data_IF_572282389788
#
_entry.id   IF_572282389788
#
_cell.length_a   1.000
_cell.length_b   1.000
_cell.length_c   1.000
_cell.angle_alpha   90.00
_cell.angle_beta   90.00
_cell.angle_gamma   90.00
#
_symmetry.space_group_name_H-M   'P 1'
#
loop_
_entity.id
_entity.type
_entity.pdbx_description
1 polymer ?
#
# COMPACT_ATOMS: atom_id res chain seq x y z
N UNK A 1 -22.01 -12.56 29.85
CA UNK A 1 -23.21 -12.18 31.02
C UNK A 1 -23.16 -10.76 30.55
N UNK A 2 -24.74 -10.42 30.54
CA UNK A 2 -24.95 -8.90 30.00
C UNK A 2 -25.67 -8.13 31.58
N UNK A 3 -24.58 -7.44 31.43
CA UNK A 3 -25.05 -5.92 32.49
C UNK A 3 -25.53 -4.98 32.26
N UNK A 4 -26.58 -4.24 31.84
CA UNK A 4 -27.45 -3.29 31.40
C UNK A 4 -28.56 -2.77 32.31
N UNK A 5 -28.88 -1.73 32.04
CA UNK A 5 -29.58 -1.21 32.65
C UNK A 5 -30.27 -1.34 31.44
N UNK A 6 -32.30 -1.15 32.24
CA UNK A 6 -33.12 -0.87 30.83
C UNK A 6 -33.19 0.78 30.27
N UNK A 7 -33.30 0.73 29.49
CA UNK A 7 -33.75 -0.05 27.89
C UNK A 7 -32.86 -0.94 27.27
N UNK A 8 -31.47 -0.77 27.89
CA UNK A 8 -30.53 -1.29 26.77
C UNK A 8 -30.85 -3.00 26.35
N UNK A 9 -31.56 -3.43 27.32
CA UNK A 9 -31.27 -5.22 27.60
C UNK A 9 -32.26 -5.40 26.83
N UNK A 10 -33.64 -4.81 26.70
CA UNK A 10 -34.62 -4.80 25.69
C UNK A 10 -33.70 -4.92 24.21
N UNK A 11 -33.16 -3.83 23.79
CA UNK A 11 -32.22 -3.48 22.54
C UNK A 11 -31.47 -4.69 22.51
N UNK A 12 -30.91 -4.87 23.11
CA UNK A 12 -29.46 -6.18 22.97
C UNK A 12 -30.73 -7.10 22.83
N UNK A 13 -31.28 -7.85 23.24
CA UNK A 13 -32.38 -8.91 23.13
C UNK A 13 -32.88 -8.70 21.60
N UNK A 14 -34.02 -8.03 21.18
CA UNK A 14 -34.25 -7.77 20.19
C UNK A 14 -33.24 -7.89 18.45
N UNK A 15 -32.00 -7.44 19.45
CA UNK A 15 -30.63 -7.51 18.12
C UNK A 15 -30.15 -9.05 18.04
N UNK A 16 -30.37 -9.88 19.11
CA UNK A 16 -29.63 -11.09 19.28
C UNK A 16 -30.79 -11.31 18.43
N UNK A 17 -32.48 -11.49 18.92
CA UNK A 17 -33.28 -12.12 17.89
C UNK A 17 -33.09 -11.65 15.95
N UNK A 18 -32.97 -10.49 16.13
CA UNK A 18 -33.00 -9.88 14.34
C UNK A 18 -31.67 -10.91 14.23
N UNK A 19 -30.09 -10.99 14.45
CA UNK A 19 -29.37 -12.02 14.38
C UNK A 19 -29.30 -13.12 14.25
N UNK A 20 -30.51 -13.83 14.47
CA UNK A 20 -30.91 -15.13 14.84
C UNK A 20 -30.20 -15.49 15.81
N UNK A 21 -29.47 -14.97 16.61
CA UNK A 21 -28.96 -16.13 18.22
C UNK A 21 -30.10 -16.38 19.08
N UNK A 22 -30.67 -15.73 19.49
CA UNK A 22 -32.20 -15.84 20.62
C UNK A 22 -32.58 -17.34 19.85
N UNK A 23 -32.82 -17.23 18.93
CA UNK A 23 -34.02 -18.46 18.05
C UNK A 23 -32.36 -19.72 17.76
N UNK A 24 -31.70 -19.86 17.71
CA UNK A 24 -30.74 -20.52 17.24
C UNK A 24 -30.48 -21.94 18.52
N UNK A 25 -30.85 -22.10 19.57
CA UNK A 25 -30.73 -22.83 20.76
C UNK A 25 -29.11 -22.64 21.51
N UNK A 26 -28.16 -21.52 20.85
CA UNK A 26 -27.08 -22.04 21.26
C UNK A 26 -26.33 -21.02 21.91
N UNK A 27 -27.12 -20.19 22.29
CA UNK A 27 -26.90 -19.50 23.65
C UNK A 27 -27.86 -18.85 24.75
N UNK A 28 -27.26 -18.63 25.53
CA UNK A 28 -27.91 -18.50 26.99
C UNK A 28 -27.32 -16.85 27.61
N UNK A 29 -28.61 -16.02 28.04
CA UNK A 29 -28.31 -14.47 28.80
C UNK A 29 -28.44 -14.96 29.78
N UNK A 30 -27.37 -14.25 30.85
CA UNK A 30 -27.70 -13.93 31.89
C UNK A 30 -27.51 -12.30 32.00
N UNK A 31 -29.21 -12.06 32.59
CA UNK A 31 -29.10 -11.14 32.77
C UNK A 31 -29.56 -10.04 33.90
N UNK A 32 -28.53 -9.45 34.54
CA UNK A 32 -28.10 -8.96 35.97
C UNK A 32 -29.50 -7.34 35.79
N UNK A 33 -30.25 -7.42 36.66
CA UNK A 33 -31.02 -5.91 36.24
C UNK A 33 -31.02 -5.39 37.84
N UNK A 34 -30.56 -4.34 38.09
CA UNK A 34 -29.86 -3.30 39.15
C UNK A 34 -31.04 -3.09 39.68
N UNK A 35 -32.00 -2.86 39.24
CA UNK A 35 -33.15 -2.43 39.74
C UNK A 35 -34.46 -4.02 40.17
N UNK A 36 -34.42 -3.70 41.42
CA UNK A 36 -35.63 -4.27 42.39
C UNK A 36 -37.13 -4.92 42.19
N UNK A 37 -37.29 -4.41 40.65
CA UNK A 37 -38.71 -4.57 40.33
C UNK A 37 -38.70 -5.43 39.14
N UNK A 38 -39.91 -6.05 39.77
CA UNK A 38 -40.26 -7.48 39.08
C UNK A 38 -40.03 -7.34 37.38
N UNK A 39 -40.02 -8.44 36.92
CA UNK A 39 -39.83 -8.59 35.45
C UNK A 39 -41.26 -7.86 34.63
N UNK A 40 -42.45 -7.70 35.33
CA UNK A 40 -43.34 -6.91 34.41
C UNK A 40 -42.89 -5.72 34.19
N UNK A 41 -42.12 -4.66 34.41
CA UNK A 41 -41.29 -3.56 33.67
C UNK A 41 -40.56 -3.92 32.49
N UNK A 42 -39.67 -4.84 32.41
CA UNK A 42 -39.12 -5.35 31.47
C UNK A 42 -40.15 -5.75 30.01
N UNK A 43 -41.34 -6.36 30.60
CA UNK A 43 -42.35 -6.35 29.43
C UNK A 43 -43.17 -5.45 28.95
N UNK A 44 -43.17 -4.25 29.96
CA UNK A 44 -43.76 -3.09 30.08
C UNK A 44 -43.15 -2.27 29.03
N UNK A 45 -43.30 -2.21 27.85
CA UNK A 45 -42.90 -0.83 27.20
C UNK A 45 -44.21 -0.18 26.25
N UNK A 46 -44.23 1.33 25.73
CA UNK A 46 -44.95 1.93 24.88
C UNK A 46 -45.39 1.40 23.70
N UNK A 47 -44.01 0.61 23.32
CA UNK A 47 -44.21 0.12 21.81
C UNK A 47 -44.33 -1.13 21.97
N UNK A 48 -45.45 -1.89 21.79
CA UNK A 48 -45.71 -3.54 21.74
C UNK A 48 -45.68 -4.17 20.66
N UNK A 49 -45.27 -3.64 19.11
CA UNK A 49 -45.16 -3.94 18.59
C UNK A 49 -43.71 -5.04 18.27
N UNK A 50 -43.31 -5.29 18.71
CA UNK A 50 -41.99 -6.14 19.07
C UNK A 50 -41.99 -7.68 20.08
N UNK A 51 -43.02 -7.42 20.73
CA UNK A 51 -43.35 -8.06 21.37
C UNK A 51 -43.00 -9.41 22.32
N UNK A 52 -44.07 -10.26 21.08
CA UNK A 52 -42.74 -11.34 20.33
C UNK A 52 -41.94 -12.06 20.40
N UNK A 53 -41.45 -10.69 19.10
CA UNK A 53 -39.77 -11.04 18.99
C UNK A 53 -39.13 -11.06 20.69
N UNK A 54 -39.62 -10.09 21.55
CA UNK A 54 -38.52 -9.73 22.40
C UNK A 54 -39.29 -11.49 23.63
N UNK A 55 -39.94 -11.87 23.36
CA UNK A 55 -40.56 -12.95 24.71
C UNK A 55 -39.87 -14.00 23.91
N UNK A 56 -39.52 -14.26 22.99
CA UNK A 56 -39.03 -15.66 22.26
C UNK A 56 -37.39 -15.60 22.75
N UNK A 57 -37.18 -14.32 22.60
CA UNK A 57 -35.90 -13.98 23.18
C UNK A 57 -35.82 -14.01 24.91
N UNK A 58 -36.23 -13.79 25.51
CA UNK A 58 -36.04 -14.25 26.87
C UNK A 58 -36.58 -15.93 27.69
N UNK A 59 -36.61 -16.50 26.36
CA UNK A 59 -36.47 -18.05 26.49
C UNK A 59 -35.48 -19.09 26.77
N UNK A 60 -34.21 -18.11 26.28
CA UNK A 60 -33.11 -18.14 26.74
C UNK A 60 -32.55 -17.51 27.50
N UNK A 61 -32.97 -16.56 28.66
CA UNK A 61 -32.36 -15.78 29.75
C UNK A 61 -32.54 -16.41 31.16
N UNK A 62 -31.36 -16.27 31.49
CA UNK A 62 -31.51 -16.81 32.84
C UNK A 62 -31.10 -15.27 33.67
N UNK A 63 -32.16 -14.80 35.04
CA UNK A 63 -32.08 -13.72 35.77
C UNK A 63 -31.52 -14.06 37.02
N UNK A 64 -29.98 -14.13 37.31
CA UNK A 64 -29.38 -14.00 38.38
C UNK A 64 -29.90 -13.04 39.62
N UNK A 65 -30.48 -13.12 41.06
CA UNK A 65 -30.86 -12.77 42.11
C UNK A 65 -30.42 -13.41 43.27
N UNK A 66 -30.21 -12.32 44.02
CA UNK A 66 -29.22 -12.63 45.07
C UNK A 66 -30.65 -12.90 45.90
N UNK A 67 -31.10 -14.07 47.05
CA UNK A 67 -32.14 -13.78 47.49
C UNK A 67 -33.50 -13.49 47.08
N UNK A 68 -34.47 -14.09 46.00
CA UNK A 68 -36.15 -13.66 45.63
C UNK A 68 -36.72 -14.60 46.57
N UNK A 69 -37.25 -13.61 47.66
CA UNK A 69 -38.53 -14.07 47.54
C UNK A 69 -39.48 -15.30 47.61
N UNK A 70 -38.90 -16.29 48.15
CA UNK A 70 -40.26 -17.26 48.63
C UNK A 70 -40.97 -17.48 49.65
N UNK A 71 -40.20 -16.83 50.64
CA UNK A 71 -40.90 -16.58 52.30
C UNK A 71 -41.10 -14.81 52.30
N UNK A 72 -41.60 -14.34 51.71
CA UNK A 72 -42.01 -12.76 52.07
C UNK A 72 -43.24 -13.16 53.22
N UNK A 73 -42.48 -12.70 54.18
CA UNK A 73 -43.45 -12.45 55.63
C UNK A 73 -44.44 -11.68 55.51
N UNK A 74 -46.22 -12.31 54.78
CA UNK A 74 -46.72 -11.42 54.81
C UNK A 74 -46.79 -10.78 55.67
N UNK A 75 -46.99 -11.04 57.15
CA UNK A 75 -47.34 -10.45 58.23
C UNK A 75 -46.01 -9.11 58.52
N UNK A 76 -44.90 -8.63 57.87
CA UNK A 76 -43.92 -8.24 58.15
C UNK A 76 -44.00 -7.00 56.68
N UNK A 77 -44.15 -7.76 55.72
CA UNK A 77 -44.92 -6.45 54.44
C UNK A 77 -45.94 -5.97 54.78
N UNK A 78 -47.43 -6.56 55.54
CA UNK A 78 -48.57 -5.71 56.07
C UNK A 78 -48.14 -4.93 57.06
N UNK A 79 -47.08 -4.97 58.15
CA UNK A 79 -46.43 -4.12 59.09
C UNK A 79 -46.06 -2.77 58.39
N UNK A 80 -45.23 -3.22 57.50
CA UNK A 80 -44.36 -2.28 56.84
C UNK A 80 -45.70 -1.52 56.10
N UNK A 81 -46.50 -2.21 55.19
CA UNK A 81 -47.10 -0.95 54.93
C UNK A 81 -48.24 -0.49 55.45
N UNK A 82 -48.60 -0.52 56.79
CA UNK A 82 -49.17 0.13 57.47
C UNK A 82 -48.26 1.06 57.90
N UNK A 83 -47.63 0.90 58.56
CA UNK A 83 -46.55 1.55 59.33
C UNK A 83 -45.91 2.95 58.60
N UNK A 84 -45.87 2.70 57.41
CA UNK A 84 -45.20 3.61 56.24
C UNK A 84 -46.86 4.56 56.30
N UNK A 85 -48.20 4.33 56.40
CA UNK A 85 -49.04 5.20 56.17
C UNK A 85 -49.48 5.50 57.41
N UNK A 86 -48.95 5.25 58.47
CA UNK A 86 -49.49 5.87 59.51
C UNK A 86 -47.90 6.96 60.52
N UNK A 87 -46.81 6.26 60.37
CA UNK A 87 -45.84 6.96 60.92
C UNK A 87 -45.01 8.11 60.08
N UNK A 88 -45.20 7.82 58.55
CA UNK A 88 -44.31 8.89 57.83
C UNK A 88 -45.24 9.29 56.63
N UNK A 89 -46.96 9.16 56.80
CA UNK A 89 -47.68 9.69 55.36
C UNK A 89 -47.19 9.60 54.12
N UNK A 90 -46.60 7.52 53.88
CA UNK A 90 -46.27 7.26 52.68
C UNK A 90 -47.38 6.07 52.75
N UNK A 91 -47.85 5.99 51.46
CA UNK A 91 -48.86 5.19 51.19
C UNK A 91 -47.86 3.95 49.72
N UNK A 92 -48.02 3.08 50.07
CA UNK A 92 -47.76 2.33 48.79
C UNK A 92 -48.70 1.83 47.69
N UNK A 93 -48.35 2.54 46.53
CA UNK A 93 -49.35 1.72 45.40
C UNK A 93 -49.66 0.37 44.70
N UNK A 94 -48.38 -0.46 45.02
CA UNK A 94 -49.31 -1.98 45.01
C UNK A 94 -48.17 -2.73 45.80
N UNK A 95 -48.64 -3.93 46.48
CA UNK A 95 -48.30 -4.57 47.67
C UNK A 95 -46.35 -4.70 47.38
N UNK A 96 -45.31 -3.53 46.78
CA UNK A 96 -43.98 -4.33 46.56
C UNK A 96 -43.43 -3.45 47.43
N UNK A 97 -43.61 -3.69 48.38
CA UNK A 97 -42.34 -3.21 49.74
C UNK A 97 -41.32 -3.49 48.67
N UNK A 98 -40.09 -2.76 49.31
CA UNK A 98 -38.68 -2.48 48.64
C UNK A 98 -38.45 -4.00 49.64
N UNK A 99 -37.58 -4.75 48.81
CA UNK A 99 -36.52 -5.59 49.67
C UNK A 99 -35.61 -5.53 50.33
N UNK A 100 -35.25 -4.22 49.91
CA UNK A 100 -34.55 -3.60 50.45
C UNK A 100 -34.62 -3.08 51.97
N UNK A 101 -35.95 -2.72 52.38
CA UNK A 101 -36.27 -2.83 53.84
C UNK A 101 -36.36 -3.73 54.79
N UNK A 102 -36.14 -4.77 54.31
CA UNK A 102 -36.26 -5.79 55.34
C UNK A 102 -34.44 -6.40 55.64
N UNK A 103 -33.46 -6.23 54.43
CA UNK A 103 -32.13 -6.20 55.13
C UNK A 103 -31.87 -4.73 55.76
N UNK A 104 -32.42 -3.66 55.74
CA UNK A 104 -32.31 -2.87 56.62
C UNK A 104 -33.01 -3.22 58.19
N UNK A 105 -34.01 -3.72 58.19
CA UNK A 105 -34.75 -4.05 59.49
C UNK A 105 -33.63 -5.52 59.83
N UNK A 106 -33.35 -6.22 59.41
CA UNK A 106 -31.94 -7.39 59.67
C UNK A 106 -30.94 -7.17 60.47
N UNK A 107 -30.14 -5.62 59.36
CA UNK A 107 -28.97 -5.10 59.86
C UNK A 107 -29.59 -4.39 61.29
N UNK A 108 -30.34 -3.83 61.25
CA UNK A 108 -30.61 -3.17 62.82
C UNK A 108 -30.92 -4.36 63.91
N UNK A 109 -31.26 -5.27 63.46
CA UNK A 109 -32.09 -6.54 64.49
C UNK A 109 -30.57 -7.15 64.86
N UNK A 110 -29.84 -7.57 63.71
CA UNK A 110 -28.14 -8.07 63.76
C UNK A 110 -27.55 -7.16 65.09
N UNK A 111 -27.54 -6.28 64.71
CA UNK A 111 -26.96 -4.45 65.39
C UNK A 111 -27.52 -4.66 67.23
N UNK A 112 -28.53 -4.40 67.09
CA UNK A 112 -29.09 -4.33 68.28
C UNK A 112 -28.96 -5.77 69.52
N UNK A 113 -28.99 -7.21 68.87
CA UNK A 113 -28.25 -8.00 69.36
C UNK A 113 -27.26 -7.89 69.90
N UNK A 114 -25.94 -7.85 69.08
CA UNK A 114 -24.80 -7.80 69.33
C UNK A 114 -24.96 -6.74 70.56
N UNK A 115 -25.26 -5.53 70.38
CA UNK A 115 -25.22 -4.27 71.17
C UNK A 115 -25.66 -4.84 72.91
N UNK A 116 -26.87 -5.45 72.91
CA UNK A 116 -27.47 -6.31 73.70
C UNK A 116 -26.65 -6.98 74.72
N UNK A 117 -25.97 -7.84 73.51
CA UNK A 117 -24.99 -9.21 74.14
C UNK A 117 -23.58 -8.20 75.26
N UNK A 118 -23.32 -7.23 74.42
CA UNK A 118 -22.22 -6.32 74.80
C UNK A 118 -22.26 -5.67 75.91
N UNK A 119 -23.92 -5.20 76.55
CA UNK A 119 -24.05 -4.44 77.59
C UNK A 119 -24.35 -5.40 78.53
N UNK A 120 -25.01 -6.60 78.59
CA UNK A 120 -24.71 -7.40 79.43
C UNK A 120 -23.22 -8.06 79.64
N UNK A 121 -22.33 -8.42 78.86
CA UNK A 121 -20.89 -8.34 79.18
C UNK A 121 -20.35 -7.38 80.17
N UNK A 122 -20.60 -6.47 80.45
CA UNK A 122 -20.41 -4.95 80.91
C UNK A 122 -19.75 -4.31 79.89
N UNK A 123 -19.61 -4.71 78.71
CA UNK A 123 -18.40 -4.19 77.74
C UNK A 123 -19.37 -2.58 77.08
N UNK A 124 -18.12 -1.92 76.07
CA UNK A 124 -18.22 -0.63 75.89
C UNK A 124 -19.04 -0.67 74.55
N UNK A 125 -20.11 -0.13 74.68
CA UNK A 125 -20.81 0.06 73.75
C UNK A 125 -20.37 1.03 72.65
N UNK A 126 -19.65 1.65 72.71
CA UNK A 126 -18.85 2.91 71.84
C UNK A 126 -17.73 2.54 71.07
N UNK A 127 -17.48 1.16 71.36
CA UNK A 127 -15.90 0.08 70.64
C UNK A 127 -16.70 -0.44 69.66
N UNK A 128 -17.06 0.03 68.44
CA UNK A 128 -17.22 -0.63 67.35
C UNK A 128 -16.53 -1.27 66.70
N UNK A 129 -14.88 -1.84 66.92
CA UNK A 129 -14.63 -2.70 66.11
C UNK A 129 -14.69 -3.81 67.27
N UNK A 130 -14.77 -3.39 68.31
CA UNK A 130 -15.29 -4.96 69.07
C UNK A 130 -16.59 -5.28 68.87
N UNK A 131 -17.76 -4.32 68.53
CA UNK A 131 -19.06 -4.64 67.94
C UNK A 131 -19.18 -5.45 66.77
N UNK A 132 -18.20 -4.90 65.49
CA UNK A 132 -18.48 -5.46 64.27
C UNK A 132 -17.57 -6.98 63.98
N UNK A 133 -16.43 -7.09 65.70
CA UNK A 133 -15.76 -8.40 65.25
C UNK A 133 -17.09 -9.11 66.01
N UNK A 134 -17.64 -9.20 67.16
CA UNK A 134 -18.85 -9.80 67.76
C UNK A 134 -20.06 -10.17 66.57
N UNK A 135 -20.30 -9.37 65.32
CA UNK A 135 -20.89 -9.79 64.35
C UNK A 135 -20.32 -11.34 63.26
N UNK A 136 -19.08 -10.88 63.11
CA UNK A 136 -18.27 -11.73 62.05
C UNK A 136 -18.58 -13.30 62.70
N UNK A 137 -18.83 -14.45 61.57
CA UNK A 137 -18.56 -15.60 61.72
C UNK A 137 -19.41 -16.11 62.34
N UNK A 138 -20.85 -15.70 62.11
CA UNK A 138 -22.21 -15.92 62.54
C UNK A 138 -23.08 -15.76 62.37
N UNK A 139 -24.41 -16.73 62.39
CA UNK A 139 -25.51 -16.39 62.14
C UNK A 139 -26.77 -15.49 62.46
N UNK A 140 -27.60 -14.73 62.14
CA UNK A 140 -28.19 -13.88 63.03
C UNK A 140 -29.62 -14.77 62.44
N UNK A 141 -30.93 -14.65 63.44
CA UNK A 141 -32.56 -14.35 62.80
C UNK A 141 -32.73 -13.21 62.16
N UNK A 142 -33.22 -13.68 60.71
CA UNK A 142 -33.85 -12.57 59.63
C UNK A 142 -35.04 -12.79 59.46
N UNK A 143 -35.67 -11.47 58.83
CA UNK A 143 -37.15 -11.66 58.93
C UNK A 143 -37.61 -12.95 57.96
N UNK A 144 -36.83 -12.85 56.51
CA UNK A 144 -37.03 -13.59 55.38
C UNK A 144 -36.44 -15.32 55.63
N UNK A 145 -35.20 -14.99 56.18
CA UNK A 145 -33.95 -16.01 55.64
C UNK A 145 -32.99 -15.45 56.68
N UNK A 146 -32.19 -16.54 57.58
CA UNK A 146 -31.23 -16.13 58.61
C UNK A 146 -29.94 -15.43 57.63
N UNK A 147 -29.40 -14.52 58.57
CA UNK A 147 -28.65 -13.45 57.76
C UNK A 147 -27.27 -14.31 58.51
N UNK A 148 -26.28 -14.83 57.55
CA UNK A 148 -24.81 -15.25 57.64
C UNK A 148 -24.17 -14.80 57.43
N UNK A 149 -23.36 -14.26 58.44
CA UNK A 149 -22.22 -13.03 58.33
C UNK A 149 -20.68 -14.20 58.13
N UNK A 150 -19.80 -14.10 57.15
CA UNK A 150 -18.67 -14.67 57.33
C UNK A 150 -17.52 -14.01 58.28
N UNK A 151 -16.50 -14.69 58.08
CA UNK A 151 -15.34 -14.14 58.84
C UNK A 151 -14.45 -13.19 58.17
N UNK A 152 -14.47 -12.70 57.35
CA UNK A 152 -14.00 -11.35 56.62
C UNK A 152 -15.38 -10.10 56.66
N UNK A 153 -16.66 -10.26 57.70
CA UNK A 153 -17.71 -9.18 57.46
C UNK A 153 -18.75 -9.28 56.62
N UNK A 154 -18.49 -10.18 55.86
CA UNK A 154 -19.29 -10.24 54.43
C UNK A 154 -20.66 -10.89 54.83
N UNK A 155 -21.74 -10.61 54.20
CA UNK A 155 -22.98 -11.34 54.24
C UNK A 155 -23.13 -12.20 53.53
N UNK A 156 -23.66 -14.02 53.51
CA UNK A 156 -23.17 -14.87 52.90
C UNK A 156 -24.94 -14.97 52.39
N UNK A 157 -25.35 -14.80 50.83
CA UNK A 157 -26.51 -15.04 50.72
C UNK A 157 -26.28 -16.52 49.05
N UNK A 158 -27.45 -17.08 49.03
CA UNK A 158 -27.77 -17.70 48.74
C UNK A 158 -27.89 -17.01 47.24
N UNK A 159 -28.23 -17.56 45.65
CA UNK A 159 -28.10 -17.02 44.52
C UNK A 159 -28.92 -17.98 43.69
N UNK A 160 -30.15 -17.34 43.63
CA UNK A 160 -31.09 -17.98 42.79
C UNK A 160 -31.47 -17.54 40.95
N UNK A 161 -31.05 -18.52 40.32
CA UNK A 161 -31.44 -17.97 39.01
C UNK A 161 -33.00 -18.58 38.58
N UNK A 162 -33.61 -17.32 37.92
CA UNK A 162 -34.81 -17.89 37.41
C UNK A 162 -34.65 -17.68 36.01
N UNK A 163 -35.92 -18.32 35.31
CA UNK A 163 -36.11 -17.98 33.78
C UNK A 163 -37.79 -17.49 33.30
N UNK A 164 -37.87 -17.19 32.23
CA UNK A 164 -39.29 -16.27 31.80
C UNK A 164 -39.96 -17.56 31.39
N UNK A 165 -41.36 -18.15 32.33
CA UNK A 165 -41.53 -19.11 31.80
C UNK A 165 -43.07 -18.40 30.84
N UNK A 166 -42.70 -18.69 29.41
CA UNK A 166 -43.52 -18.42 28.42
C UNK A 166 -44.95 -18.67 28.60
N UNK A 167 -45.31 -19.83 29.45
CA UNK A 167 -46.86 -20.24 29.10
C UNK A 167 -47.46 -19.61 30.52
N UNK A 168 -47.11 -19.08 31.73
CA UNK A 168 -47.38 -18.11 32.48
C UNK A 168 -47.15 -16.97 32.37
N UNK A 169 -46.52 -16.46 31.62
CA UNK A 169 -45.80 -14.89 31.42
C UNK A 169 -44.93 -14.74 33.16
N UNK A 170 -44.19 -15.51 33.72
CA UNK A 170 -44.16 -15.24 34.86
C UNK A 170 -42.80 -15.67 35.05
N UNK A 171 -41.95 -15.07 35.95
CA UNK A 171 -40.41 -15.36 36.20
C UNK A 171 -40.27 -16.66 37.12
N UNK A 172 -39.91 -18.15 36.84
CA UNK A 172 -39.86 -18.97 37.89
C UNK A 172 -38.46 -19.65 37.87
N UNK A 173 -38.21 -19.70 39.57
CA UNK A 173 -37.42 -20.12 40.06
C UNK A 173 -36.57 -21.07 39.40
N UNK A 174 -35.62 -21.72 39.18
CA UNK A 174 -35.05 -23.36 38.75
C UNK A 174 -33.76 -23.57 39.72
N UNK A 175 -32.63 -22.87 39.63
CA UNK A 175 -31.51 -23.20 39.97
C UNK A 175 -31.86 -22.07 41.66
N UNK A 176 -30.98 -23.22 42.59
CA UNK A 176 -30.17 -21.98 43.94
C UNK A 176 -29.15 -22.55 44.03
N UNK A 177 -28.15 -21.67 44.13
CA UNK A 177 -26.62 -22.06 44.61
C UNK A 177 -26.62 -21.83 45.73
N UNK A 178 -26.68 -22.59 47.19
CA UNK A 178 -26.45 -22.75 48.48
C UNK A 178 -24.87 -22.43 48.41
N UNK A 179 -24.47 -21.18 49.03
CA UNK A 179 -23.26 -20.66 49.45
C UNK A 179 -22.88 -21.42 50.44
N UNK A 180 -23.28 -21.78 51.55
CA UNK A 180 -22.55 -22.82 52.61
C UNK A 180 -22.15 -23.96 52.11
N UNK A 181 -22.38 -24.47 50.98
CA UNK A 181 -22.22 -25.84 50.69
C UNK A 181 -21.86 -25.77 49.66
N UNK A 182 -21.35 -25.05 48.45
CA UNK A 182 -20.79 -24.60 47.25
C UNK A 182 -21.89 -25.35 46.32
N UNK A 183 -23.33 -25.69 46.99
CA UNK A 183 -23.91 -27.04 45.69
C UNK A 183 -24.55 -25.88 45.34
N UNK A 184 -25.26 -26.36 43.85
CA UNK A 184 -26.24 -26.00 42.62
C UNK A 184 -27.56 -27.18 43.52
N UNK A 185 -28.25 -26.85 44.01
CA UNK A 185 -29.46 -27.68 44.17
C UNK A 185 -30.75 -27.10 42.72
N UNK A 186 -31.12 -27.97 41.86
CA UNK A 186 -32.34 -28.11 41.17
C UNK A 186 -33.56 -28.09 42.21
N UNK A 187 -34.71 -26.83 42.09
CA UNK A 187 -35.53 -27.31 42.23
C UNK A 187 -36.33 -28.10 41.28
N UNK A 188 -36.51 -28.85 42.41
CA UNK A 188 -37.15 -30.96 42.11
C UNK A 188 -38.12 -30.91 41.57
N UNK A 189 -38.64 -29.57 41.01
CA UNK A 189 -40.08 -29.71 40.04
C UNK A 189 -40.13 -29.14 39.03
N UNK A 190 -38.88 -28.23 38.48
CA UNK A 190 -38.39 -27.35 37.24
C UNK A 190 -37.12 -27.97 36.67
N UNK A 191 -38.08 -28.30 35.51
CA UNK A 191 -36.75 -27.93 33.83
C UNK A 191 -36.64 -27.23 33.50
N UNK A 192 -35.77 -26.56 33.30
CA UNK A 192 -34.69 -25.39 32.71
C UNK A 192 -35.34 -25.41 31.21
N UNK A 193 -35.50 -24.35 30.91
CA UNK A 193 -36.34 -24.06 29.32
C UNK A 193 -35.40 -23.90 28.22
N UNK A 194 -35.12 -24.98 27.21
CA UNK A 194 -33.82 -24.73 26.52
C UNK A 194 -34.96 -24.56 25.12
N UNK A 195 -35.92 -23.78 24.97
CA UNK A 195 -36.49 -24.23 23.63
C UNK A 195 -36.45 -24.26 22.46
N UNK A 196 -35.21 -23.79 21.79
CA UNK A 196 -34.87 -24.11 20.69
C UNK A 196 -33.87 -25.17 20.72
N UNK A 197 -33.33 -25.58 21.64
CA UNK A 197 -32.33 -26.96 21.46
C UNK A 197 -32.98 -27.98 22.06
N UNK A 198 -34.29 -28.80 21.80
CA UNK A 198 -35.14 -30.27 22.57
C UNK A 198 -34.75 -30.30 24.15
N UNK A 199 -34.77 -28.83 24.44
CA UNK A 199 -34.03 -29.15 26.29
C UNK A 199 -32.54 -29.70 26.85
N UNK A 200 -32.34 -29.23 25.92
CA UNK A 200 -30.79 -29.77 26.27
C UNK A 200 -29.85 -28.23 26.31
N UNK A 201 -29.07 -27.79 26.76
CA UNK A 201 -28.38 -26.71 27.56
C UNK A 201 -27.28 -26.80 26.45
N UNK A 202 -27.15 -25.33 25.98
CA UNK A 202 -26.14 -24.96 24.80
C UNK A 202 -24.58 -25.47 25.82
N UNK A 203 -23.95 -25.54 24.78
CA UNK A 203 -22.48 -25.63 25.39
C UNK A 203 -21.56 -24.17 25.32
N UNK A 204 -20.92 -23.98 26.09
CA UNK A 204 -19.68 -22.86 26.48
C UNK A 204 -19.26 -22.55 25.48
N UNK A 205 -18.27 -23.57 24.89
CA UNK A 205 -17.62 -23.45 23.32
C UNK A 205 -18.51 -24.19 22.29
N UNK A 206 -18.45 -23.22 21.20
CA UNK A 206 -19.01 -23.97 19.91
C UNK A 206 -18.22 -25.52 19.80
N UNK A 207 -19.06 -25.98 18.98
CA UNK A 207 -18.17 -27.47 18.23
C UNK A 207 -16.86 -27.43 17.29
N UNK A 208 -16.87 -26.07 16.62
CA UNK A 208 -15.87 -25.95 15.75
C UNK A 208 -15.00 -24.56 16.53
N UNK A 209 -15.26 -24.71 17.88
CA UNK A 209 -14.34 -23.29 18.54
C UNK A 209 -14.71 -21.93 17.63
N UNK A 210 -14.42 -20.80 18.34
CA UNK A 210 -15.38 -19.45 18.41
C UNK A 210 -14.83 -18.92 16.80
N UNK A 211 -13.28 -19.29 16.25
CA UNK A 211 -12.96 -18.60 15.30
C UNK A 211 -12.39 -20.02 14.31
N UNK A 212 -13.54 -20.81 14.15
CA UNK A 212 -13.55 -22.44 13.57
C UNK A 212 -12.51 -22.82 13.90
N UNK A 213 -11.82 -22.95 14.95
CA UNK A 213 -10.25 -23.72 15.26
C UNK A 213 -10.13 -25.01 15.27
N UNK A 214 -11.11 -25.34 15.69
CA UNK A 214 -11.48 -27.15 16.04
C UNK A 214 -12.03 -27.99 15.17
N UNK A 215 -12.90 -27.12 13.74
CA UNK A 215 -13.22 -27.87 12.83
C UNK A 215 -12.22 -27.29 11.43
N UNK A 216 -10.70 -27.37 11.99
CA UNK A 216 -9.80 -27.10 11.33
C UNK A 216 -9.93 -27.86 9.79
N UNK A 217 -10.13 -27.27 8.51
CA UNK A 217 -10.90 -28.13 7.08
C UNK A 217 -9.62 -29.18 7.00
N UNK A 218 -10.01 -30.14 6.89
CA UNK A 218 -9.19 -31.22 6.07
C UNK A 218 -8.27 -30.83 4.83
N UNK A 219 -6.70 -30.87 5.55
CA UNK A 219 -6.29 -30.57 4.22
C UNK A 219 -7.04 -30.74 2.87
N UNK A 220 -6.91 -29.83 2.09
CA UNK A 220 -7.30 -30.05 0.62
C UNK A 220 -6.16 -31.64 0.20
N UNK A 221 -6.66 -32.20 0.18
CA UNK A 221 -6.39 -33.75 -0.42
C UNK A 221 -5.16 -33.47 -1.11
N UNK A 222 -3.90 -34.30 -0.80
CA UNK A 222 -2.58 -34.27 -1.18
C UNK A 222 -2.84 -33.92 -2.67
N UNK A 223 -3.72 -34.39 -3.57
CA UNK A 223 -4.09 -34.21 -5.42
C UNK A 223 -4.18 -33.08 -5.54
N UNK A 224 -4.59 -32.44 -4.65
CA UNK A 224 -5.61 -30.93 -5.23
C UNK A 224 -4.12 -30.18 -4.69
N UNK A 225 -2.88 -30.40 -3.62
CA UNK A 225 -1.82 -29.18 -3.41
C UNK A 225 -0.85 -29.70 -4.35
N UNK A 226 -0.98 -30.59 -5.20
CA UNK A 226 -0.11 -31.40 -5.79
C UNK A 226 -0.51 -30.56 -7.15
N UNK A 227 -1.59 -30.54 -7.47
CA UNK A 227 -1.89 -30.01 -8.65
C UNK A 227 -1.71 -28.27 -8.59
N UNK A 228 -2.18 -27.85 -8.04
CA UNK A 228 -1.81 -25.92 -7.54
C UNK A 228 -1.01 -25.66 -7.84
N UNK A 229 0.47 -26.93 -6.54
CA UNK A 229 1.61 -26.38 -6.93
C UNK A 229 2.32 -26.95 -8.44
N UNK A 230 1.67 -27.65 -8.91
CA UNK A 230 2.45 -27.63 -10.96
C UNK A 230 1.84 -26.95 -11.29
N UNK A 231 0.69 -26.32 -11.38
CA UNK A 231 0.67 -24.97 -11.64
C UNK A 231 0.81 -23.99 -11.69
N UNK A 232 1.23 -23.44 -10.38
CA UNK A 232 1.88 -22.28 -10.10
C UNK A 232 3.65 -22.70 -10.40
N UNK A 233 4.61 -23.62 -10.48
CA UNK A 233 5.26 -23.73 -10.74
C UNK A 233 5.64 -23.77 -12.50
N UNK A 234 4.34 -24.04 -13.21
CA UNK A 234 4.58 -23.98 -14.64
C UNK A 234 5.00 -22.74 -14.99
N UNK A 235 3.65 -22.04 -14.43
CA UNK A 235 3.18 -20.07 -14.29
C UNK A 235 4.61 -18.99 -14.23
N UNK A 236 5.14 -20.20 -13.38
CA UNK A 236 6.50 -18.78 -12.90
C UNK A 236 7.64 -19.51 -14.04
N UNK A 237 7.91 -20.39 -14.36
CA UNK A 237 8.79 -20.64 -15.01
C UNK A 237 8.17 -20.08 -16.49
N UNK A 238 7.35 -20.27 -17.18
CA UNK A 238 6.87 -19.57 -18.44
C UNK A 238 6.95 -18.34 -18.31
N UNK A 239 6.71 -17.27 -16.85
CA UNK A 239 7.36 -15.75 -16.75
C UNK A 239 8.68 -15.76 -16.73
N UNK A 240 9.48 -16.90 -16.27
CA UNK A 240 11.29 -16.27 -16.27
C UNK A 240 11.46 -16.35 -17.87
N UNK A 241 11.17 -17.35 -18.80
CA UNK A 241 11.19 -17.58 -19.93
C UNK A 241 11.21 -16.64 -20.66
N UNK A 242 9.53 -15.87 -20.58
CA UNK A 242 9.59 -14.85 -21.59
C UNK A 242 9.92 -13.22 -21.12
N UNK A 243 10.35 -13.43 -19.79
CA UNK A 243 11.39 -12.25 -19.29
C UNK A 243 12.74 -12.40 -19.71
N UNK A 244 13.11 -13.44 -19.84
CA UNK A 244 14.35 -13.62 -20.49
C UNK A 244 14.38 -13.23 -21.95
N UNK A 245 13.76 -13.93 -22.84
CA UNK A 245 13.48 -14.17 -24.08
C UNK A 245 13.10 -12.22 -24.46
N UNK A 246 12.29 -10.99 -23.78
CA UNK A 246 12.77 -9.86 -24.10
C UNK A 246 13.58 -8.94 -23.57
N UNK A 247 14.19 -9.71 -22.16
CA UNK A 247 15.39 -9.57 -22.49
C UNK A 247 16.32 -8.96 -23.22
N UNK A 248 16.64 -10.41 -23.63
CA UNK A 248 17.41 -10.76 -25.15
C UNK A 248 17.67 -10.09 -26.61
N UNK A 249 16.05 -10.09 -26.83
CA UNK A 249 15.65 -9.12 -27.90
C UNK A 249 15.82 -7.46 -27.16
N UNK A 250 15.95 -7.27 -26.00
CA UNK A 250 16.17 -5.93 -26.00
C UNK A 250 17.45 -5.44 -25.98
N UNK A 251 18.48 -5.96 -25.54
CA UNK A 251 19.70 -6.13 -25.79
C UNK A 251 20.38 -6.29 -26.61
N UNK A 252 19.86 -7.36 -27.58
CA UNK A 252 20.23 -6.74 -28.83
C UNK A 252 19.71 -5.82 -30.03
N UNK A 253 18.52 -4.80 -29.84
CA UNK A 253 18.26 -3.72 -30.23
C UNK A 253 18.93 -2.69 -29.72
N UNK A 254 19.16 -2.71 -27.95
CA UNK A 254 20.19 -1.90 -27.91
C UNK A 254 21.64 -2.02 -27.97
N UNK A 255 22.39 -2.69 -28.24
CA UNK A 255 23.68 -3.24 -28.89
C UNK A 255 23.71 -2.21 -30.46
N UNK A 256 22.72 -2.54 -31.07
CA UNK A 256 22.55 -1.93 -32.85
C UNK A 256 21.94 -0.44 -32.68
N UNK A 257 21.58 -0.34 -31.96
CA UNK A 257 21.72 1.38 -31.83
C UNK A 257 22.60 1.61 -31.01
N UNK A 258 23.84 1.10 -30.24
CA UNK A 258 24.77 1.66 -29.84
C UNK A 258 26.23 2.05 -30.71
N UNK A 259 26.15 1.03 -31.79
CA UNK A 259 27.03 1.08 -32.75
C UNK A 259 27.00 1.62 -34.24
N UNK A 260 25.51 2.00 -34.38
CA UNK A 260 24.91 2.83 -35.57
C UNK A 260 26.38 3.26 -36.65
N UNK A 261 26.97 4.27 -35.73
CA UNK A 261 28.16 4.63 -36.67
C UNK A 261 29.46 4.28 -36.59
N UNK A 262 29.51 3.24 -36.87
CA UNK A 262 30.84 2.54 -36.49
C UNK A 262 30.87 1.38 -38.04
N UNK A 263 31.67 2.35 -39.03
CA UNK A 263 31.88 1.38 -40.45
C UNK A 263 33.48 0.47 -40.04
N UNK A 264 33.48 -0.47 -40.51
CA UNK A 264 34.08 -1.22 -40.87
C UNK A 264 34.97 -0.76 -42.07
N UNK A 265 36.56 -1.32 -42.15
CA UNK A 265 37.46 -0.82 -43.34
C UNK A 265 36.97 -1.40 -44.26
N UNK A 266 36.40 -3.00 -44.13
CA UNK A 266 36.08 -3.87 -45.41
C UNK A 266 34.99 -3.41 -45.87
N UNK A 267 33.71 -2.53 -44.55
CA UNK A 267 32.77 -2.03 -46.15
C UNK A 267 32.91 -1.13 -46.82
N UNK A 268 34.33 -0.38 -46.82
CA UNK A 268 34.80 0.29 -47.83
C UNK A 268 35.37 0.13 -49.37
N UNK A 269 34.72 0.05 -49.84
CA UNK A 269 35.25 -0.76 -51.15
C UNK A 269 36.04 0.07 -51.97
N UNK A 270 37.36 -0.13 -52.37
CA UNK A 270 38.11 0.62 -53.12
C UNK A 270 37.90 0.64 -54.37
N UNK A 271 38.16 2.22 -54.88
CA UNK A 271 38.05 2.43 -56.24
C UNK A 271 38.21 1.83 -57.66
N UNK A 272 37.90 0.32 -57.40
CA UNK A 272 38.74 -0.36 -58.43
C UNK A 272 37.49 -1.55 -58.77
N UNK A 273 36.67 -1.42 -59.28
CA UNK A 273 35.21 -1.51 -59.79
C UNK A 273 35.27 -2.22 -61.04
N UNK A 274 35.22 -3.30 -61.50
CA UNK A 274 35.09 -4.28 -62.78
C UNK A 274 34.27 -3.53 -64.08
N UNK A 275 34.74 -3.86 -65.30
CA UNK A 275 34.12 -2.81 -66.50
C UNK A 275 33.00 -2.70 -66.44
N UNK A 276 31.79 -2.93 -66.42
CA UNK A 276 30.05 -3.19 -65.96
C UNK A 276 29.92 -1.89 -65.19
N UNK A 277 30.18 -1.65 -64.30
CA UNK A 277 29.78 -0.46 -63.60
C UNK A 277 30.68 0.62 -63.80
N UNK A 278 31.17 0.51 -64.51
CA UNK A 278 32.32 1.72 -64.78
C UNK A 278 31.34 3.00 -65.97
N UNK A 279 30.43 2.83 -66.61
CA UNK A 279 29.50 4.28 -67.18
C UNK A 279 28.74 5.17 -66.39
N UNK A 280 28.17 4.62 -65.19
CA UNK A 280 27.51 5.28 -64.23
C UNK A 280 28.28 5.79 -63.03
N UNK A 281 29.62 4.99 -62.66
CA UNK A 281 30.33 5.70 -61.78
C UNK A 281 31.43 6.86 -62.33
N UNK A 282 31.95 7.00 -63.53
CA UNK A 282 32.53 7.76 -64.68
C UNK A 282 31.68 8.79 -64.77
N UNK A 283 30.40 8.79 -65.05
CA UNK A 283 29.37 10.13 -65.32
C UNK A 283 29.17 10.69 -64.32
N UNK A 284 29.25 10.03 -62.63
CA UNK A 284 28.84 10.52 -61.55
C UNK A 284 30.45 11.35 -61.25
N UNK A 285 31.22 11.01 -60.99
CA UNK A 285 32.74 11.53 -61.61
C UNK A 285 32.70 12.44 -62.12
N UNK A 286 32.43 12.55 -63.74
CA UNK A 286 32.39 13.42 -64.05
C UNK A 286 31.94 14.42 -64.08
N UNK A 287 30.29 14.34 -63.44
CA UNK A 287 29.88 15.32 -62.79
C UNK A 287 29.96 16.02 -62.10
N UNK A 288 31.05 15.82 -61.11
CA UNK A 288 32.01 16.31 -60.09
C UNK A 288 32.80 16.85 -60.62
N UNK A 289 33.31 16.46 -61.46
CA UNK A 289 34.76 17.17 -62.18
C UNK A 289 34.62 18.13 -63.24
N UNK A 290 33.29 18.38 -63.59
CA UNK A 290 32.86 19.32 -64.70
C UNK A 290 32.40 20.35 -64.20
N UNK A 291 33.39 21.61 -63.95
CA UNK A 291 33.58 22.68 -64.06
C UNK A 291 34.97 23.44 -63.92
N UNK A 292 35.35 23.20 -65.18
CA UNK A 292 36.63 23.89 -65.77
C UNK A 292 37.55 24.38 -63.93
N UNK A 293 38.42 23.92 -63.79
CA UNK A 293 39.58 24.44 -63.67
C UNK A 293 40.37 22.80 -63.45
N UNK A 294 41.80 23.00 -64.15
CA UNK A 294 43.03 22.42 -63.85
C UNK A 294 42.88 20.61 -63.04
N UNK A 295 44.02 20.40 -63.94
CA UNK A 295 44.86 18.87 -63.48
C UNK A 295 45.59 19.15 -61.97
N UNK A 296 44.52 18.46 -60.79
CA UNK A 296 45.02 18.38 -59.99
C UNK A 296 44.66 16.22 -59.53
N UNK A 297 46.42 16.02 -60.50
CA UNK A 297 46.54 14.48 -59.42
C UNK A 297 46.55 14.46 -58.51
N UNK A 298 46.08 13.15 -58.14
CA UNK A 298 46.20 12.30 -56.87
C UNK A 298 45.27 12.95 -55.24
N UNK A 299 44.21 12.49 -55.43
CA UNK A 299 43.50 12.41 -54.46
C UNK A 299 41.92 11.07 -54.42
N UNK A 300 42.11 10.36 -55.70
CA UNK A 300 41.34 9.20 -55.63
C UNK A 300 41.34 8.57 -53.92
N UNK A 301 42.37 8.80 -53.36
CA UNK A 301 42.21 8.45 -51.90
C UNK A 301 41.30 8.42 -51.11
N UNK A 302 40.36 9.46 -51.22
CA UNK A 302 39.26 10.58 -50.16
C UNK A 302 37.56 9.87 -50.31
N UNK A 303 37.59 9.22 -51.12
CA UNK A 303 36.19 8.87 -51.80
C UNK A 303 36.46 7.09 -51.79
N UNK A 304 34.81 6.69 -51.28
CA UNK A 304 34.70 5.28 -51.46
C UNK A 304 33.30 4.82 -51.67
N UNK A 305 33.22 4.01 -51.46
CA UNK A 305 31.45 3.22 -51.72
C UNK A 305 31.07 2.52 -50.59
N UNK A 306 30.21 2.92 -49.78
CA UNK A 306 29.60 2.37 -48.85
C UNK A 306 28.28 2.38 -49.23
N UNK A 307 27.53 0.59 -48.63
CA UNK A 307 25.71 0.48 -49.30
C UNK A 307 25.88 0.87 -50.59
N UNK A 308 26.59 1.00 -51.87
CA UNK A 308 26.11 1.45 -53.12
C UNK A 308 25.87 2.91 -53.11
N UNK A 309 26.00 3.38 -51.88
CA UNK A 309 26.55 5.42 -52.24
C UNK A 309 28.17 5.49 -52.17
N UNK A 310 27.91 6.60 -53.00
CA UNK A 310 29.42 7.47 -53.22
C UNK A 310 29.40 8.23 -51.46
N UNK A 311 30.15 7.82 -51.14
CA UNK A 311 31.05 8.74 -49.97
C UNK A 311 32.40 9.20 -49.91
N UNK A 312 32.05 10.61 -49.09
CA UNK A 312 33.95 11.56 -48.52
C UNK A 312 34.53 10.59 -47.65
N UNK A 313 35.86 10.10 -47.62
CA UNK A 313 36.32 10.16 -46.72
C UNK A 313 37.29 11.41 -45.49
N UNK A 314 36.97 11.74 -44.68
CA UNK A 314 37.67 12.23 -44.29
C UNK A 314 38.56 12.21 -43.39
N UNK A 315 40.02 12.34 -43.61
CA UNK A 315 40.93 11.81 -42.53
C UNK A 315 40.95 12.50 -41.24
N UNK A 316 41.29 11.46 -39.99
CA UNK A 316 41.21 11.88 -39.07
C UNK A 316 42.67 12.13 -38.56
N UNK A 317 42.84 13.74 -37.84
CA UNK A 317 44.20 13.60 -37.62
C UNK A 317 44.55 13.17 -36.43
N UNK A 318 44.17 12.23 -35.73
CA UNK A 318 44.25 11.70 -34.49
C UNK A 318 45.73 10.17 -34.74
N UNK A 319 46.75 9.65 -33.85
CA UNK A 319 46.97 8.54 -33.83
C UNK A 319 46.13 7.21 -32.91
N UNK A 320 45.73 7.33 -31.91
CA UNK A 320 44.55 6.73 -31.02
C UNK A 320 43.38 7.56 -30.57
N UNK A 321 42.13 6.73 -30.93
CA UNK A 321 41.14 7.13 -30.63
C UNK A 321 40.43 6.52 -29.66
N UNK A 322 40.16 6.84 -29.00
CA UNK A 322 39.76 6.21 -27.38
C UNK A 322 37.94 6.20 -27.66
N UNK A 323 37.56 5.65 -27.54
CA UNK A 323 35.58 5.45 -27.89
C UNK A 323 35.09 5.17 -26.19
N UNK A 324 34.86 6.69 -26.13
CA UNK A 324 34.29 6.53 -24.50
C UNK A 324 32.79 6.88 -24.51
N UNK A 325 31.89 6.15 -23.27
CA UNK A 325 30.72 7.08 -23.21
C UNK A 325 30.14 8.35 -23.71
N UNK A 326 31.10 9.11 -23.87
CA UNK A 326 30.87 10.58 -24.09
C UNK A 326 30.95 10.80 -25.43
N UNK A 327 31.86 9.99 -26.42
CA UNK A 327 31.74 9.83 -27.79
C UNK A 327 30.17 8.91 -28.23
N UNK A 328 29.85 8.04 -27.96
CA UNK A 328 28.83 7.32 -28.31
C UNK A 328 27.84 8.16 -28.03
N UNK A 329 27.86 9.54 -27.06
CA UNK A 329 26.69 10.26 -27.05
C UNK A 329 26.47 11.59 -28.06
N UNK A 330 28.03 11.66 -28.57
CA UNK A 330 28.11 12.38 -29.47
C UNK A 330 27.81 11.99 -30.74
N UNK A 331 28.08 10.71 -30.93
CA UNK A 331 27.43 10.12 -32.44
C UNK A 331 25.98 9.57 -32.04
N UNK A 332 25.51 9.82 -31.32
CA UNK A 332 24.08 9.28 -30.87
C UNK A 332 23.39 11.07 -31.47
N UNK A 333 23.93 11.77 -30.89
CA UNK A 333 23.69 13.46 -31.42
C UNK A 333 23.77 13.33 -33.24
N UNK A 334 24.55 13.16 -33.32
CA UNK A 334 25.00 13.66 -35.16
C UNK A 334 24.12 12.87 -35.82
N UNK A 335 23.13 11.73 -35.17
CA UNK A 335 22.29 10.16 -36.39
C UNK A 335 21.18 11.51 -35.95
N UNK A 336 20.70 12.28 -35.24
CA UNK A 336 19.06 13.09 -35.07
C UNK A 336 19.20 14.53 -36.09
N UNK A 337 20.58 14.53 -36.68
CA UNK A 337 20.67 15.85 -37.15
C UNK A 337 20.33 15.78 -39.00
N UNK A 338 19.91 16.63 -39.65
CA UNK A 338 19.02 16.62 -40.68
C UNK A 338 18.94 18.21 -41.35
N UNK A 339 19.96 18.82 -42.28
CA UNK A 339 19.45 19.90 -42.62
C UNK A 339 20.70 20.32 -43.95
N UNK A 340 19.91 20.96 -44.79
CA UNK A 340 20.60 21.63 -46.47
C UNK A 340 21.98 21.79 -45.89
N UNK A 341 22.25 22.79 -45.08
CA UNK A 341 23.14 23.32 -44.77
C UNK A 341 24.47 22.69 -44.03
N UNK A 342 24.36 21.51 -43.29
CA UNK A 342 24.86 20.75 -42.11
C UNK A 342 25.63 19.75 -42.84
N UNK A 343 27.12 19.48 -42.69
CA UNK A 343 27.31 17.50 -43.54
C UNK A 343 27.14 16.80 -42.42
N UNK A 344 26.77 15.85 -43.76
CA UNK A 344 25.23 14.74 -43.22
C UNK A 344 26.91 13.74 -42.98
N UNK A 345 26.92 13.42 -41.52
CA UNK A 345 27.90 12.25 -41.49
C UNK A 345 27.29 10.48 -41.22
N UNK A 346 27.87 9.73 -42.28
CA UNK A 346 26.98 8.17 -42.25
C UNK A 346 27.89 8.01 -41.06
N UNK A 347 28.96 7.86 -40.39
CA UNK A 347 29.62 7.28 -39.98
C UNK A 347 31.21 7.40 -39.29
N UNK A 348 32.00 6.37 -38.83
CA UNK A 348 32.86 6.48 -38.37
C UNK A 348 33.92 5.11 -38.76
N UNK A 349 34.89 4.69 -39.27
CA UNK A 349 35.92 3.73 -39.46
C UNK A 349 37.05 4.26 -39.07
N UNK A 350 37.44 3.89 -37.14
CA UNK A 350 37.85 4.03 -36.40
C UNK A 350 39.08 2.70 -35.99
N UNK A 351 39.65 1.92 -37.59
CA UNK A 351 40.57 1.01 -36.86
C UNK A 351 41.63 1.26 -36.99
N UNK A 352 42.60 0.83 -36.80
CA UNK A 352 44.36 0.73 -36.16
C UNK A 352 44.92 1.64 -37.59
N UNK A 353 44.56 0.99 -38.88
CA UNK A 353 44.87 1.45 -40.08
C UNK A 353 43.88 2.48 -40.97
N UNK A 354 42.76 2.42 -40.42
CA UNK A 354 42.17 3.47 -41.13
C UNK A 354 41.27 4.32 -40.23
N UNK A 355 41.48 5.77 -39.83
CA UNK A 355 40.70 6.26 -39.01
C UNK A 355 39.94 7.40 -40.06
N UNK A 356 38.98 7.29 -40.41
CA UNK A 356 38.29 8.32 -41.00
C UNK A 356 37.01 8.63 -40.82
N UNK A 357 36.43 9.72 -40.98
CA UNK A 357 34.74 10.17 -40.77
C UNK A 357 34.57 9.97 -42.14
N UNK A 358 32.81 9.04 -42.63
CA UNK A 358 32.67 8.82 -43.28
C UNK A 358 31.57 9.91 -43.90
N UNK A 359 31.27 10.45 -44.41
CA UNK A 359 30.41 11.97 -45.09
C UNK A 359 29.93 11.66 -46.26
N UNK A 360 28.89 12.83 -46.37
CA UNK A 360 28.56 13.07 -47.80
C UNK A 360 29.21 13.55 -48.79
N UNK A 361 29.61 13.44 -49.64
CA UNK A 361 30.16 14.46 -50.75
C UNK A 361 30.21 15.67 -51.60
N UNK A 362 30.74 16.36 -50.81
CA UNK A 362 31.15 17.78 -51.45
C UNK A 362 32.06 17.99 -52.53
N UNK A 363 31.46 18.41 -53.88
CA UNK A 363 32.40 17.88 -55.24
C UNK A 363 33.57 19.49 -54.84
N UNK A 364 33.17 20.59 -54.88
CA UNK A 364 33.35 21.87 -55.29
C UNK A 364 34.53 22.78 -53.96
N UNK A 365 35.10 21.55 -53.52
CA UNK A 365 36.03 22.00 -52.37
C UNK A 365 35.54 22.80 -50.72
N UNK A 366 36.23 23.14 -50.25
CA UNK A 366 36.27 24.56 -48.92
C UNK A 366 35.59 26.06 -49.76
N UNK A 367 34.96 26.29 -48.60
CA UNK A 367 34.77 27.87 -48.75
C UNK A 367 36.36 28.50 -49.23
N UNK A 368 37.30 28.09 -48.45
CA UNK A 368 38.76 28.64 -48.55
C UNK A 368 39.43 28.25 -49.95
N UNK A 369 38.99 27.29 -50.63
CA UNK A 369 39.58 27.03 -52.12
C UNK A 369 39.01 27.60 -52.77
N UNK A 370 37.58 27.94 -52.51
CA UNK A 370 36.37 28.74 -53.79
C UNK A 370 37.03 30.21 -53.57
N UNK A 371 37.35 31.00 -52.86
CA UNK A 371 37.98 32.59 -52.71
C UNK A 371 39.22 32.41 -53.18
N UNK A 372 40.32 31.39 -52.31
CA UNK A 372 41.37 31.84 -53.34
C UNK A 372 41.48 31.13 -54.86
N UNK A 373 40.36 30.49 -55.98
CA UNK A 373 40.32 30.44 -57.02
C UNK A 373 40.18 31.77 -57.93
N UNK A 374 40.52 31.72 -58.99
CA UNK A 374 40.68 32.91 -59.64
C UNK A 374 39.51 32.83 -60.76
N UNK A 375 38.99 31.93 -60.88
CA UNK A 375 37.99 31.24 -62.14
C UNK A 375 36.49 31.31 -61.48
N UNK A 376 36.29 31.83 -60.32
CA UNK A 376 34.89 32.23 -59.84
C UNK A 376 34.75 33.78 -59.39
N UNK A 377 33.93 34.05 -60.30
CA UNK A 377 33.64 35.70 -60.04
C UNK A 377 32.35 35.64 -58.83
N UNK A 378 32.91 35.77 -57.77
CA UNK A 378 32.04 36.08 -56.38
C UNK A 378 31.87 37.76 -56.47
N UNK A 379 30.16 37.67 -57.27
CA UNK A 379 28.99 38.53 -57.07
C UNK A 379 28.82 38.60 -55.65
N UNK A 380 28.51 40.18 -55.45
CA UNK A 380 27.91 40.26 -53.98
C UNK A 380 26.53 39.95 -54.10
N UNK A 381 25.66 38.69 -54.88
CA UNK A 381 24.40 37.97 -54.69
C UNK A 381 24.58 37.14 -54.14
N UNK A 382 26.03 36.26 -54.74
CA UNK A 382 26.67 35.18 -54.44
C UNK A 382 27.44 34.35 -53.46
N UNK A 383 27.65 35.90 -52.77
CA UNK A 383 28.31 36.05 -51.64
C UNK A 383 27.27 36.23 -50.61
N UNK A 384 26.01 36.93 -50.72
CA UNK A 384 25.09 37.05 -49.49
C UNK A 384 24.70 35.81 -49.45
N UNK A 385 24.20 34.92 -50.70
CA UNK A 385 24.31 33.41 -50.56
C UNK A 385 24.49 32.34 -49.97
N UNK A 386 26.04 32.33 -50.16
CA UNK A 386 26.87 31.61 -49.40
C UNK A 386 27.41 31.57 -47.95
N UNK A 387 26.83 33.28 -47.24
CA UNK A 387 26.76 33.77 -45.79
C UNK A 387 25.39 33.37 -45.62
N UNK A 388 23.97 33.49 -46.39
CA UNK A 388 23.32 32.84 -45.66
C UNK A 388 22.65 31.26 -45.57
N UNK A 389 23.36 30.77 -46.27
CA UNK A 389 23.66 29.04 -46.24
C UNK A 389 24.47 28.67 -44.33
N UNK A 390 25.61 29.37 -44.59
CA UNK A 390 26.42 29.45 -42.94
C UNK A 390 25.68 30.03 -42.09
N UNK A 391 25.18 30.74 -41.67
CA UNK A 391 24.20 31.28 -41.02
C UNK A 391 22.69 30.32 -40.45
N UNK A 392 22.51 29.66 -41.41
CA UNK A 392 21.54 28.76 -41.65
C UNK A 392 21.55 27.72 -40.95
N UNK A 393 22.90 27.08 -41.25
CA UNK A 393 23.65 25.71 -40.59
C UNK A 393 23.91 25.97 -39.23
N UNK A 394 24.74 27.35 -38.32
CA UNK A 394 24.76 27.65 -37.28
C UNK A 394 23.35 27.85 -36.35
N UNK A 395 22.18 28.68 -37.25
CA UNK A 395 21.24 28.80 -36.12
C UNK A 395 20.61 27.29 -35.78
N UNK A 396 20.24 26.53 -37.30
CA UNK A 396 20.06 25.24 -36.89
C UNK A 396 21.20 24.24 -35.63
N UNK A 397 22.43 24.48 -35.72
CA UNK A 397 23.19 23.55 -34.73
C UNK A 397 23.43 24.55 -33.34
N UNK A 398 22.90 25.77 -33.30
CA UNK A 398 22.54 25.94 -31.54
C UNK A 398 21.28 25.63 -31.40
N UNK A 399 19.82 25.21 -32.28
CA UNK A 399 19.23 25.43 -31.54
C UNK A 399 19.19 22.63 -31.45
N UNK A 400 19.97 22.83 -32.20
CA UNK A 400 20.50 21.20 -31.72
C UNK A 400 20.41 20.94 -30.62
N UNK A 401 20.73 19.66 -30.18
CA UNK A 401 21.43 19.39 -28.83
C UNK A 401 23.49 19.82 -28.69
N UNK A 402 23.73 19.89 -30.02
CA UNK A 402 24.88 20.21 -30.14
C UNK A 402 25.24 21.56 -29.79
N UNK A 403 24.63 22.56 -29.33
CA UNK A 403 24.68 23.67 -29.03
C UNK A 403 25.88 24.67 -29.80
N UNK A 404 27.06 24.23 -30.34
CA UNK A 404 27.52 25.29 -30.90
C UNK A 404 28.79 24.62 -31.60
N UNK A 405 28.80 25.03 -32.71
CA UNK A 405 30.25 24.28 -33.75
C UNK A 405 31.37 24.32 -33.07
N UNK A 406 32.32 25.21 -32.73
CA UNK A 406 32.95 25.22 -31.49
C UNK A 406 34.68 25.19 -32.30
N UNK A 407 33.99 24.77 -34.18
CA UNK A 407 35.57 24.98 -35.41
C UNK A 407 35.09 25.46 -36.40
N UNK A 408 34.55 26.52 -36.76
CA UNK A 408 33.90 27.22 -37.73
C UNK A 408 35.05 27.65 -37.96
N UNK A 409 35.82 27.68 -39.48
CA UNK A 409 36.82 28.10 -40.36
C UNK A 409 36.25 27.95 -42.18
N UNK A 410 36.82 28.76 -42.85
CA UNK A 410 36.55 28.55 -44.01
C UNK A 410 36.69 27.58 -44.54
N UNK A 411 37.70 26.53 -44.12
CA UNK A 411 38.14 24.83 -44.19
C UNK A 411 36.95 23.93 -44.34
N UNK A 412 36.22 24.35 -42.82
CA UNK A 412 35.33 23.66 -42.73
C UNK A 412 33.83 23.83 -43.30
N UNK A 413 33.88 25.07 -44.11
CA UNK A 413 32.64 25.39 -45.18
C UNK A 413 32.86 24.57 -46.37
N UNK A 414 32.17 23.36 -46.36
CA UNK A 414 32.22 22.72 -47.49
C UNK A 414 31.19 22.82 -48.84
N UNK A 415 31.48 23.08 -49.90
CA UNK A 415 30.70 23.55 -50.93
C UNK A 415 29.96 21.91 -51.59
N UNK A 416 28.94 21.81 -52.22
CA UNK A 416 28.09 21.08 -52.35
C UNK A 416 28.18 21.22 -53.90
N UNK A 417 27.71 20.54 -55.05
CA UNK A 417 27.31 20.47 -56.36
C UNK A 417 26.51 21.47 -56.91
N UNK A 418 25.89 21.60 -56.11
CA UNK A 418 24.68 23.17 -56.21
C UNK A 418 25.30 24.39 -55.43
N UNK A 419 26.46 24.26 -55.45
CA UNK A 419 27.00 25.69 -54.37
C UNK A 419 26.45 25.98 -53.42
N UNK A 420 25.73 25.14 -52.85
CA UNK A 420 25.37 25.10 -51.31
C UNK A 420 26.15 25.04 -50.20
N UNK A 421 26.49 25.90 -49.43
CA UNK A 421 27.35 25.46 -47.90
C UNK A 421 26.59 24.53 -47.09
N UNK A 422 27.67 23.63 -46.79
CA UNK A 422 27.37 22.67 -45.84
C UNK A 422 28.63 22.68 -44.85
N UNK A 423 28.06 23.18 -43.39
CA UNK A 423 29.07 22.70 -42.65
C UNK A 423 29.46 21.67 -41.99
N UNK A 424 30.60 21.57 -42.10
CA UNK A 424 31.64 20.30 -41.49
C UNK A 424 31.92 20.24 -39.80
N UNK A 425 32.74 19.05 -39.57
CA UNK A 425 33.24 18.86 -38.44
C UNK A 425 32.53 19.45 -37.15
N UNK A 426 31.42 19.43 -36.84
CA UNK A 426 30.66 19.75 -35.97
C UNK A 426 30.16 18.23 -34.92
N UNK A 427 29.68 18.85 -33.84
CA UNK A 427 29.39 17.81 -32.66
C UNK A 427 30.04 16.19 -31.88
N UNK A 428 31.37 16.66 -32.70
CA UNK A 428 32.40 15.45 -32.41
C UNK A 428 33.73 16.27 -31.39
N UNK A 429 33.16 16.61 -30.60
CA UNK A 429 34.54 17.39 -29.74
C UNK A 429 35.51 16.46 -29.02
N UNK A 430 35.09 15.41 -28.73
CA UNK A 430 35.94 14.45 -27.98
C UNK A 430 36.71 13.32 -29.31
N UNK A 431 36.34 13.45 -30.51
CA UNK A 431 36.84 12.69 -31.37
C UNK A 431 38.17 13.98 -31.85
N UNK A 432 38.01 15.22 -32.13
CA UNK A 432 39.02 15.77 -32.38
C UNK A 432 39.90 16.82 -31.19
N UNK A 433 39.15 16.31 -30.04
CA UNK A 433 40.66 16.81 -28.83
C UNK A 433 41.28 16.35 -28.90
N UNK A 434 41.59 15.19 -29.17
CA UNK A 434 42.68 13.99 -29.39
C UNK A 434 43.71 14.56 -30.52
N UNK A 435 43.27 15.25 -31.42
CA UNK A 435 44.00 16.08 -32.04
C UNK A 435 44.70 17.24 -31.57
N UNK A 436 44.56 17.82 -30.33
CA UNK A 436 45.12 18.56 -29.74
C UNK A 436 47.25 18.44 -29.55
N UNK A 437 47.73 18.06 -30.53
CA UNK A 437 49.31 18.37 -29.87
C UNK A 437 49.46 19.64 -29.37
N UNK A 438 49.74 19.90 -28.13
CA UNK A 438 50.03 21.09 -27.48
C UNK A 438 50.54 22.39 -28.49
N UNK A 439 49.57 23.07 -29.13
CA UNK A 439 50.38 24.50 -29.29
C UNK A 439 50.40 25.43 -28.43
N UNK A 440 51.37 25.14 -27.06
CA UNK A 440 51.91 25.92 -26.29
C UNK A 440 52.89 26.15 -26.49
N UNK A 441 54.02 26.30 -27.30
CA UNK A 441 55.18 26.75 -27.28
C UNK A 441 55.30 27.26 -28.76
N UNK A 442 54.98 28.83 -29.23
CA UNK A 442 55.70 29.15 -29.89
C UNK A 442 55.37 30.82 -29.94
N UNK A 443 56.47 31.52 -28.72
CA UNK A 443 56.58 32.93 -29.00
C UNK A 443 55.19 33.75 -28.51
N UNK A 444 55.39 33.99 -27.38
CA UNK A 444 55.41 35.74 -27.26
C UNK A 444 56.56 35.92 -26.46
N UNK A 445 58.16 36.33 -26.83
CA UNK A 445 58.72 37.03 -26.49
C UNK A 445 58.81 38.92 -26.79
N UNK A 446 59.25 39.61 -25.82
CA UNK A 446 59.29 40.75 -25.24
C UNK A 446 59.79 41.28 -26.06
N UNK A 447 59.27 42.60 -27.08
CA UNK A 447 59.67 43.91 -26.78
C UNK A 447 59.89 44.85 -26.23
N UNK A 448 60.94 44.96 -26.24
CA UNK A 448 61.74 46.31 -25.00
C UNK A 448 61.92 47.57 -25.51
N UNK A 449 61.19 48.74 -24.99
CA UNK A 449 61.97 50.32 -24.86
C UNK A 449 61.90 50.94 -25.92
N UNK A 450 61.20 51.99 -26.19
CA UNK A 450 61.56 53.28 -26.65
C UNK A 450 60.81 53.91 -27.24
N UNK A 451 59.74 55.08 -27.23
CA UNK A 451 59.94 56.29 -27.20
C UNK A 451 58.83 56.64 -25.45
#
# INVERSE_FOLDING_TARGET
MIFCRQPETRALLLSSYDLGYATSGQYVYFIQDTASQYPSSVLRTNDSSRDQDFLKSLGHALWPFVDKWRSENENFTTEVVQRSATDFNYFYNQSEVSPYVSCYYDAVMMFATVLNETLYEEGNQMNGTALTHKMWNRTFPGVNVPVRINQRGYRESDLTFAFYNMSTGVLTPALIWKYDTDTVDLEVSVTLPWPYNFGVRPVDVPVCGFSNEYCSSKPLSGTVTGVIAGFLGSVSLAGVLVTAFLFRAWKKQYEKDLWWWRIHSTELSSTSVSAESSFYFKSSLKSLACSTLTEVTSDSSNFSIWKGQLVRLRKLPVKYVHVTRLCLTEFKMLRELNHTNILLVHGACLEDNLKVLVTEPCSKGSLEDLVGSTDVVLDTHFKFSLCTDVINGLCYIHDSPIKCHGRLTSEVCLIDNRFSVKLADYGLPTLYSGCHVDVTSQEYKHGRSSE
#
